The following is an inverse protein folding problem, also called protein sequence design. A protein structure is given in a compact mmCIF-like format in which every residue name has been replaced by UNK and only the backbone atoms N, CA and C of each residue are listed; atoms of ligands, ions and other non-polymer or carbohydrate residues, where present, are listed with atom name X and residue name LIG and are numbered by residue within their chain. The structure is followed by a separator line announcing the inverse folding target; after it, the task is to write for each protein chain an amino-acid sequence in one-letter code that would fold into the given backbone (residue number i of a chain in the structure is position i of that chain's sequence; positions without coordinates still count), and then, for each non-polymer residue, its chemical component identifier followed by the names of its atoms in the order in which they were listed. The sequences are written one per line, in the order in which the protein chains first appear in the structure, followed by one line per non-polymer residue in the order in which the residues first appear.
data_IF_019051777838
#
_entry.id   IF_019051777838
#
_cell.length_a   1.000
_cell.length_b   1.000
_cell.length_c   1.000
_cell.angle_alpha   90.00
_cell.angle_beta   90.00
_cell.angle_gamma   90.00
#
_symmetry.space_group_name_H-M   'P 1'
#
loop_
_entity.id
_entity.type
_entity.pdbx_description
1 polymer ?
#
# COMPACT_ATOMS: atom_id res chain seq x y z
N UNK A 1 17.74 -7.05 11.23
CA UNK A 1 17.73 -5.53 11.22
C UNK A 1 16.70 -5.01 10.73
N UNK A 2 16.10 -5.36 9.61
CA UNK A 2 14.67 -5.12 9.55
C UNK A 2 13.47 -5.77 10.12
N UNK A 3 13.46 -6.59 10.44
CA UNK A 3 12.86 -6.94 11.24
C UNK A 3 12.48 -6.67 12.94
N UNK A 4 13.65 -5.81 13.71
CA UNK A 4 13.91 -5.66 14.88
C UNK A 4 13.10 -4.36 13.98
N UNK A 5 13.82 -3.25 13.67
CA UNK A 5 12.74 -2.09 13.25
C UNK A 5 11.69 -1.83 12.98
N UNK A 6 10.80 -3.40 12.16
CA UNK A 6 9.49 -3.27 11.93
C UNK A 6 8.78 -3.69 13.23
N UNK A 7 9.21 -4.48 14.17
CA UNK A 7 8.43 -4.76 15.21
C UNK A 7 8.75 -4.10 16.47
N UNK A 8 9.85 -2.93 16.47
CA UNK A 8 9.88 -2.22 17.23
C UNK A 8 9.79 -0.88 17.06
N UNK A 9 10.10 -0.51 15.72
CA UNK A 9 9.32 1.02 15.25
C UNK A 9 7.90 1.22 14.63
N UNK A 10 8.12 0.36 13.11
CA UNK A 10 6.94 0.56 12.34
C UNK A 10 5.60 0.44 12.63
N UNK A 11 4.86 -0.87 13.76
CA UNK A 11 4.15 -1.25 14.17
C UNK A 11 3.74 -0.15 15.32
N UNK A 12 4.31 0.51 15.55
CA UNK A 12 3.69 1.74 17.04
C UNK A 12 3.57 2.74 16.19
N UNK A 13 4.10 3.04 14.62
CA UNK A 13 4.64 4.36 13.90
C UNK A 13 3.79 4.73 12.80
N UNK A 14 3.25 3.37 12.26
CA UNK A 14 2.24 3.79 11.25
C UNK A 14 1.13 4.05 11.26
N UNK A 15 0.64 4.76 12.53
CA UNK A 15 -0.43 5.22 13.12
C UNK A 15 -0.25 6.65 14.06
N UNK A 16 0.98 6.99 13.84
CA UNK A 16 1.15 8.50 14.77
C UNK A 16 0.72 9.47 14.90
N UNK A 17 0.23 10.39 15.52
CA UNK A 17 -0.24 11.68 15.45
C UNK A 17 0.22 12.52 14.08
N UNK A 18 1.54 12.31 14.28
CA UNK A 18 2.16 13.51 12.87
C UNK A 18 1.72 12.40 11.83
N UNK A 19 1.35 13.64 10.24
CA UNK A 19 1.15 12.90 9.20
C UNK A 19 2.47 12.62 8.39
N UNK A 20 3.83 13.09 8.81
CA UNK A 20 5.15 12.51 8.04
C UNK A 20 5.17 11.66 8.41
N UNK A 21 5.37 11.52 9.57
CA UNK A 21 5.74 9.87 10.15
C UNK A 21 5.06 8.98 9.41
N UNK A 22 4.32 8.78 9.20
CA UNK A 22 2.70 7.65 8.87
C UNK A 22 2.96 7.51 7.45
N UNK A 23 3.53 8.84 6.79
CA UNK A 23 3.44 8.89 5.20
C UNK A 23 5.12 7.75 5.35
N UNK A 24 5.91 8.35 5.88
CA UNK A 24 7.24 7.81 5.97
C UNK A 24 7.75 6.23 6.36
N UNK A 25 6.66 5.87 7.06
CA UNK A 25 6.39 4.61 7.19
C UNK A 25 5.88 4.13 6.35
N UNK A 26 4.80 3.95 5.44
CA UNK A 26 4.10 3.68 4.39
C UNK A 26 5.37 3.64 3.10
N UNK A 27 6.22 4.65 2.99
CA UNK A 27 7.25 4.53 2.03
C UNK A 27 8.14 3.74 2.11
N UNK A 28 8.79 3.47 3.37
CA UNK A 28 9.33 2.25 4.00
C UNK A 28 9.45 0.96 3.82
N UNK A 29 7.53 0.63 3.96
CA UNK A 29 6.91 -0.33 4.29
C UNK A 29 6.76 -0.82 2.57
N UNK A 30 6.56 -0.01 1.64
CA UNK A 30 6.63 -0.18 0.13
C UNK A 30 8.27 -0.34 -0.37
N UNK A 31 9.33 0.10 0.43
CA UNK A 31 10.31 -0.49 -0.04
C UNK A 31 10.53 -1.86 0.50
N UNK A 32 10.37 -2.11 1.74
CA UNK A 32 10.44 -3.63 2.10
C UNK A 32 9.96 -4.99 1.30
N UNK A 33 8.09 -4.66 0.82
CA UNK A 33 7.68 -5.15 0.14
C UNK A 33 7.90 -5.95 -1.16
N UNK A 34 9.05 -5.21 -1.68
CA UNK A 34 9.59 -5.03 -2.93
C UNK A 34 11.26 -5.55 -2.80
N UNK A 35 11.68 -5.21 -1.64
CA UNK A 35 13.34 -5.94 -1.48
C UNK A 35 13.58 -6.86 -0.97
N UNK A 36 12.68 -7.43 -0.04
CA UNK A 36 12.44 -8.64 0.66
C UNK A 36 11.22 -9.59 0.86
N UNK A 37 10.89 -9.33 -0.56
CA UNK A 37 9.00 -9.88 -0.33
C UNK A 37 9.13 -11.49 0.36
N UNK A 38 10.15 -12.32 0.68
CA UNK A 38 9.84 -13.71 1.07
C UNK A 38 9.56 -13.31 2.91
N UNK A 39 10.36 -12.18 3.06
CA UNK A 39 9.75 -11.98 4.58
C UNK A 39 8.43 -10.88 5.00
N UNK A 40 8.19 -9.98 3.70
CA UNK A 40 7.83 -8.67 3.94
C UNK A 40 6.18 -8.78 3.13
N UNK A 41 6.31 -9.27 1.81
CA UNK A 41 4.81 -9.60 1.11
C UNK A 41 3.77 -10.51 1.24
N UNK A 42 3.43 -10.33 2.84
CA UNK A 42 2.20 -11.34 2.97
C UNK A 42 1.59 -11.05 3.39
N UNK A 43 0.30 -11.04 3.71
CA UNK A 43 -1.06 -10.38 4.45
C UNK A 43 -0.39 -10.14 5.85
N UNK A 44 0.50 -10.14 6.51
CA UNK A 44 0.79 -9.78 8.05
C UNK A 44 0.93 -8.05 7.42
N UNK A 45 1.84 -7.95 6.42
CA UNK A 45 2.40 -6.70 6.27
C UNK A 45 1.26 -5.60 5.53
N UNK A 46 1.22 -6.62 4.31
CA UNK A 46 0.37 -5.63 3.14
C UNK A 46 -1.19 -4.89 3.80
N UNK A 47 -1.74 -5.88 4.83
CA UNK A 47 -2.80 -4.79 5.54
C UNK A 47 -2.84 -3.66 6.27
N UNK A 48 -1.11 -3.34 6.45
CA UNK A 48 -1.21 -2.40 7.03
C UNK A 48 -1.39 -0.80 5.46
N UNK A 49 -0.71 -1.23 4.49
CA UNK A 49 -1.01 -0.23 3.14
C UNK A 49 -2.68 -0.40 3.27
N UNK A 50 -3.17 -1.67 3.12
CA UNK A 50 -4.72 -1.79 2.72
C UNK A 50 -5.67 -0.55 4.36
N UNK A 51 -4.91 -0.73 5.27
CA UNK A 51 -5.68 0.21 5.99
C UNK A 51 -5.18 1.79 6.43
N UNK A 52 -4.04 1.82 5.52
CA UNK A 52 -3.38 3.40 5.84
C UNK A 52 -4.27 3.87 3.94
N UNK A 53 -4.68 3.39 3.44
CA UNK A 53 -5.65 3.61 2.11
C UNK A 53 -6.69 4.40 2.93
N UNK A 54 -7.44 4.52 3.97
CA UNK A 54 -8.28 4.88 4.84
C UNK A 54 -7.72 5.82 5.59
N UNK A 55 -6.53 6.82 5.38
CA UNK A 55 -6.11 7.64 6.63
C UNK A 55 -6.87 9.13 6.12
N UNK A 56 -6.62 9.91 7.19
CA UNK A 56 -7.80 11.24 6.88
C UNK A 56 -6.41 11.91 5.51
N UNK A 57 -5.19 11.91 5.56
CA UNK A 57 -4.47 12.72 5.15
C UNK A 57 -4.38 12.09 3.48
N UNK A 58 -4.34 12.93 2.24
CA UNK A 58 -4.07 12.34 0.98
C UNK A 58 -2.83 11.99 1.14
N UNK A 59 -1.53 12.73 1.71
CA UNK A 59 -0.23 12.16 1.49
C UNK A 59 0.16 11.04 1.82
N UNK A 60 -0.92 10.37 2.76
CA UNK A 60 -0.25 8.83 3.50
C UNK A 60 -1.42 8.00 2.73
N UNK A 61 -2.51 8.33 1.70
CA UNK A 61 -2.85 7.40 0.93
C UNK A 61 -2.80 7.23 -0.63
N UNK A 62 -1.70 8.39 -1.12
CA UNK A 62 -1.19 8.63 -2.15
C UNK A 62 -0.17 7.88 -2.23
N UNK A 63 0.83 7.70 -0.98
CA UNK A 63 1.66 6.87 -0.79
C UNK A 63 1.53 5.26 -0.85
N UNK A 64 0.59 5.37 -0.31
CA UNK A 64 -0.12 3.61 -0.25
C UNK A 64 -0.48 2.94 -1.63
N UNK A 65 -1.49 4.07 -2.40
CA UNK A 65 -1.75 3.74 -4.00
C UNK A 65 -0.31 3.61 -4.83
N UNK A 66 0.89 4.47 -4.63
CA UNK A 66 2.41 4.29 -5.28
C UNK A 66 2.79 3.64 -4.93
N UNK A 67 2.71 2.85 -3.60
CA UNK A 67 3.42 1.75 -3.54
C UNK A 67 2.93 0.10 -3.99
N UNK A 68 1.37 0.13 -3.92
CA UNK A 68 0.78 -0.84 -4.69
C UNK A 68 0.84 -0.65 -5.93
N UNK A 69 0.92 0.25 -6.74
CA UNK A 69 1.51 -0.06 -8.24
C UNK A 69 2.81 -0.34 -8.61
N UNK A 70 3.78 -0.24 -7.41
CA UNK A 70 4.80 -1.11 -7.90
C UNK A 70 4.96 -2.39 -7.34
N UNK A 71 4.14 -2.79 -6.91
CA UNK A 71 3.53 -4.12 -6.60
C UNK A 71 3.27 -4.99 -7.59
N UNK A 72 2.07 -4.19 -8.18
CA UNK A 72 1.09 -4.79 -9.09
C UNK A 72 1.84 -4.80 -10.70
N UNK A 73 3.14 -3.96 -10.92
CA UNK A 73 4.01 -4.35 -11.79
C UNK A 73 5.02 -5.20 -11.85
N UNK A 74 5.43 -6.34 -10.89
CA UNK A 74 6.14 -7.19 -10.73
C UNK A 74 5.31 -8.80 -10.55
N UNK A 75 5.01 -9.13 -11.87
CA UNK A 75 4.32 -10.27 -12.58
C UNK A 75 4.33 -11.05 -11.36
N UNK A 76 5.82 -11.89 -11.01
CA UNK A 76 5.91 -12.51 -9.95
C UNK A 76 5.14 -12.26 -8.68
N UNK A 77 4.39 -11.08 -8.00
CA UNK A 77 3.74 -10.60 -6.85
C UNK A 77 2.82 -10.91 -7.20
N UNK A 78 2.06 -11.06 -8.01
CA UNK A 78 0.35 -11.29 -8.51
C UNK A 78 -0.31 -11.87 -7.93
N UNK A 79 0.25 -13.63 -7.70
CA UNK A 79 -0.22 -14.36 -6.71
C UNK A 79 -0.43 -14.01 -5.51
N UNK A 80 0.73 -13.27 -5.10
CA UNK A 80 0.79 -13.45 -3.34
C UNK A 80 -0.34 -11.39 -3.15
N UNK A 81 -1.00 -11.10 -4.22
CA UNK A 81 -1.78 -9.82 -3.98
C UNK A 81 -3.28 -10.22 -4.20
N UNK A 82 -3.56 -11.27 -4.58
CA UNK A 82 -5.04 -11.55 -4.99
C UNK A 82 -5.85 -11.39 -3.74
N UNK A 83 -5.40 -11.94 -2.87
CA UNK A 83 -6.18 -11.77 -1.19
C UNK A 83 -6.59 -10.65 -0.49
N UNK A 84 -5.31 -9.38 -0.85
CA UNK A 84 -5.28 -8.13 -0.73
C UNK A 84 -6.59 -7.58 -1.75
N UNK A 85 -6.09 -7.87 -2.93
CA UNK A 85 -7.26 -7.09 -3.77
C UNK A 85 -8.21 -7.10 -3.34
N UNK A 86 -9.14 -8.98 -2.88
CA UNK A 86 -10.06 -9.12 -2.93
C UNK A 86 -10.47 -8.31 -1.88
N UNK A 87 -9.80 -8.40 -0.58
CA UNK A 87 -10.07 -7.35 0.35
C UNK A 87 -10.74 -6.05 0.84
N UNK A 88 -9.75 -5.18 -0.36
CA UNK A 88 -9.74 -4.10 0.03
C UNK A 88 -10.26 -3.55 -1.62
N UNK A 89 -10.92 -4.47 -2.63
CA UNK A 89 -11.52 -3.68 -3.82
C UNK A 89 -12.31 -2.63 -3.38
N UNK A 90 -13.05 -2.39 -2.92
CA UNK A 90 -14.27 -1.84 -2.67
C UNK A 90 -13.84 0.04 -2.44
N UNK A 91 -12.53 -0.41 -1.84
CA UNK A 91 -12.01 0.79 -0.80
C UNK A 91 -11.11 1.12 -1.81
N UNK A 92 -10.53 0.12 -2.76
CA UNK A 92 -10.03 0.69 -4.25
C UNK A 92 -10.58 1.74 -4.91
N UNK A 93 -11.88 1.19 -5.72
CA UNK A 93 -12.89 1.79 -6.17
C UNK A 93 -13.64 3.21 -5.49
N UNK A 94 -13.77 3.11 -4.26
CA UNK A 94 -14.28 4.48 -3.89
C UNK A 94 -13.36 5.55 -3.93
N UNK A 95 -11.70 5.00 -3.85
CA UNK A 95 -11.01 5.92 -3.81
C UNK A 95 -10.74 6.63 -5.06
N UNK A 96 -10.99 6.60 -6.45
CA UNK A 96 -11.25 7.01 -7.99
C UNK A 96 -12.47 7.90 -7.64
N UNK A 97 -13.20 8.42 -6.91
CA UNK A 97 -13.58 9.92 -6.02
C UNK A 97 -12.97 10.24 -4.43
N UNK A 98 -11.53 10.00 -4.79
CA UNK A 98 -10.98 11.25 -3.84
C UNK A 98 -11.42 12.55 -3.41
N UNK A 99 -11.18 13.05 -2.39
CA UNK A 99 -11.29 14.17 -2.30
C UNK A 99 -10.17 15.20 -2.79
N UNK A 100 -8.98 14.70 -2.71
CA UNK A 100 -7.90 15.00 -3.39
C UNK A 100 -7.56 14.51 -5.38
N UNK A 101 -7.51 15.17 -5.86
CA UNK A 101 -7.88 14.77 -7.86
C UNK A 101 -6.06 14.05 -8.19
N UNK A 102 -5.82 13.89 -7.42
CA UNK A 102 -3.90 13.67 -7.20
C UNK A 102 -3.88 11.89 -6.52
N UNK A 103 -4.88 11.76 -5.86
CA UNK A 103 -5.27 10.32 -5.36
C UNK A 103 -5.90 9.66 -6.14
N UNK A 104 -6.95 10.13 -6.25
CA UNK A 104 -8.22 9.91 -7.39
C UNK A 104 -7.36 9.56 -9.06
N UNK A 105 -6.90 9.93 -9.52
CA UNK A 105 -5.59 9.65 -10.65
C UNK A 105 -4.38 8.82 -10.68
N UNK A 106 -4.55 8.39 -9.23
CA UNK A 106 -2.85 7.52 -8.91
C UNK A 106 -4.11 5.80 -9.22
N UNK A 107 -5.18 6.32 -8.36
CA UNK A 107 -6.01 4.70 -7.97
C UNK A 107 -6.72 4.28 -9.38
N UNK A 108 -6.88 5.25 -10.28
CA UNK A 108 -7.59 4.83 -11.75
C UNK A 108 -5.59 4.03 -12.15
N UNK A 109 -4.96 4.64 -11.99
CA UNK A 109 -3.64 4.19 -12.41
C UNK A 109 -3.54 2.89 -11.95
N UNK A 110 -3.69 2.76 -10.75
CA UNK A 110 -3.73 1.31 -10.27
C UNK A 110 -4.84 0.38 -10.64
N UNK A 111 -6.08 0.62 -10.27
CA UNK A 111 -6.90 -0.07 -11.23
C UNK A 111 -6.79 -0.40 -12.52
N UNK A 112 -6.14 0.14 -13.09
CA UNK A 112 -5.86 -0.28 -14.75
C UNK A 112 -4.62 -1.57 -14.56
N UNK A 113 -3.86 -1.33 -14.24
CA UNK A 113 -2.57 -2.43 -13.25
C UNK A 113 -3.17 -3.42 -13.12
N UNK A 114 -4.01 -3.55 -11.88
CA UNK A 114 -4.75 -4.69 -11.63
C UNK A 114 -5.67 -5.52 -12.20
N UNK A 115 -6.40 -4.48 -13.51
CA UNK A 115 -6.97 -5.36 -14.62
C UNK A 115 -6.46 -6.14 -15.35
N UNK A 116 -4.75 -5.65 -15.81
CA UNK A 116 -3.73 -6.28 -16.57
C UNK A 116 -3.63 -7.67 -15.85
N UNK A 117 -3.15 -7.34 -15.02
CA UNK A 117 -2.60 -8.30 -13.79
C UNK A 117 -3.26 -9.43 -14.10
N UNK A 118 -4.49 -9.61 -14.44
CA UNK A 118 -5.77 -10.74 -14.40
C UNK A 118 -6.05 -11.11 -15.79
N UNK A 119 -5.78 -10.77 -16.63
CA UNK A 119 -5.37 -11.39 -18.06
C UNK A 119 -4.35 -11.92 -18.49
#
# INVERSE_FOLDING_TARGET
MMNATFRGIFVHRYRDRLVEIRAACMEELGIWLRTDPENFLNDGCLKYLGWMMNDKKSVVRLQCVRNLQGLYMEEEFIGRLELFTSRFKKRMLNMVMDQEYEVAVEVIKLLVLIHHAKD
#
